data_IF_091695538605
#
_entry.id   IF_091695538605
#
_cell.length_a   1.000
_cell.length_b   1.000
_cell.length_c   1.000
_cell.angle_alpha   90.00
_cell.angle_beta   90.00
_cell.angle_gamma   90.00
#
_symmetry.space_group_name_H-M   'P 1'
#
loop_
_entity.id
_entity.type
_entity.pdbx_description
1 polymer ?
#
# COMPACT_ATOMS: atom_id res chain seq x y z
N UNK A 1 -23.41 33.07 22.22
CA UNK A 1 -24.01 32.05 21.22
C UNK A 1 -23.22 32.12 19.82
N UNK A 2 -22.16 31.00 19.76
CA UNK A 2 -21.21 31.36 18.48
C UNK A 2 -22.00 29.88 17.33
N UNK A 3 -22.59 29.55 16.48
CA UNK A 3 -22.83 28.86 15.80
C UNK A 3 -22.21 28.72 14.52
N UNK A 4 -20.91 27.07 15.37
CA UNK A 4 -20.07 26.70 14.67
C UNK A 4 -21.23 25.87 13.32
N UNK A 5 -21.42 26.48 12.29
CA UNK A 5 -21.61 25.04 11.02
C UNK A 5 -20.64 24.29 11.05
N UNK A 6 -21.09 23.10 11.72
CA UNK A 6 -20.53 21.90 11.21
C UNK A 6 -20.45 21.84 9.70
N UNK A 7 -19.79 21.90 8.83
CA UNK A 7 -19.53 21.36 7.51
C UNK A 7 -18.69 20.19 7.52
N UNK A 8 -20.21 19.34 7.76
CA UNK A 8 -20.00 18.06 7.19
C UNK A 8 -19.75 17.85 5.46
N UNK A 9 -18.32 17.84 5.15
CA UNK A 9 -18.27 17.86 3.78
C UNK A 9 -18.10 16.03 3.44
N UNK A 10 -19.10 15.44 2.73
CA UNK A 10 -19.82 14.47 2.62
C UNK A 10 -18.54 13.83 1.96
N UNK A 11 -18.35 12.83 2.43
CA UNK A 11 -17.70 11.71 2.25
C UNK A 11 -17.96 10.73 0.35
N UNK A 12 -18.21 12.22 -0.73
CA UNK A 12 -18.34 11.04 -1.55
C UNK A 12 -17.23 10.55 -1.97
N UNK A 13 -17.77 8.80 -1.94
CA UNK A 13 -16.90 8.27 -2.61
C UNK A 13 -16.90 8.02 -3.84
N UNK A 14 -15.92 9.18 -4.42
CA UNK A 14 -16.00 9.07 -6.08
C UNK A 14 -14.60 7.42 -6.04
N UNK A 15 -15.72 6.59 -7.31
CA UNK A 15 -15.25 5.36 -7.70
C UNK A 15 -14.31 6.15 -9.09
N UNK A 16 -13.42 6.47 -8.96
CA UNK A 16 -12.39 6.92 -9.87
C UNK A 16 -11.83 5.66 -10.19
N UNK A 17 -11.76 4.81 -11.21
CA UNK A 17 -11.32 3.85 -12.03
C UNK A 17 -9.99 4.14 -12.16
N UNK A 18 -9.06 3.29 -11.20
CA UNK A 18 -7.52 3.50 -11.77
C UNK A 18 -6.70 2.81 -12.77
N UNK A 19 -6.18 3.57 -13.57
CA UNK A 19 -6.15 3.65 -15.30
C UNK A 19 -4.86 2.24 -15.27
N UNK A 20 -5.22 1.77 -16.30
CA UNK A 20 -4.26 0.40 -16.38
C UNK A 20 -2.79 0.85 -16.33
N UNK A 21 -1.85 0.25 -15.65
CA UNK A 21 -0.52 0.72 -15.54
C UNK A 21 0.87 0.77 -16.34
N UNK A 22 1.38 1.47 -16.83
CA UNK A 22 2.42 1.35 -17.63
C UNK A 22 3.92 0.85 -17.25
N UNK A 23 3.96 -0.47 -17.69
CA UNK A 23 5.13 -1.23 -17.00
C UNK A 23 6.63 -0.51 -17.28
N UNK A 24 6.78 0.03 -18.38
CA UNK A 24 8.35 0.97 -18.86
C UNK A 24 8.26 2.35 -17.91
N UNK A 25 7.09 3.03 -17.61
CA UNK A 25 7.01 4.08 -16.96
C UNK A 25 7.19 3.49 -15.57
N UNK A 26 6.62 2.51 -14.95
CA UNK A 26 6.56 1.69 -13.52
C UNK A 26 8.24 1.33 -13.16
N UNK A 27 8.66 0.81 -14.30
CA UNK A 27 10.04 0.67 -13.89
C UNK A 27 11.16 1.92 -13.86
N UNK A 28 10.99 2.82 -14.64
CA UNK A 28 11.63 3.97 -14.41
C UNK A 28 11.61 4.67 -12.73
N UNK A 29 10.12 4.62 -12.88
CA UNK A 29 9.87 5.26 -11.27
C UNK A 29 10.64 4.23 -10.50
N UNK A 30 10.14 2.70 -10.21
CA UNK A 30 10.67 1.74 -8.93
C UNK A 30 12.68 2.23 -9.12
N UNK A 31 13.07 2.62 -9.90
CA UNK A 31 14.82 2.39 -10.02
C UNK A 31 15.33 4.09 -9.62
N UNK A 32 14.12 4.53 -9.94
CA UNK A 32 14.52 6.03 -9.11
C UNK A 32 14.59 6.52 -7.76
N UNK A 33 13.04 6.15 -7.27
CA UNK A 33 12.22 6.04 -5.91
C UNK A 33 12.51 4.80 -5.20
N UNK A 34 12.50 3.65 -5.69
CA UNK A 34 12.39 2.34 -4.81
C UNK A 34 13.74 1.44 -4.19
N UNK A 35 14.63 1.29 -5.57
CA UNK A 35 15.27 0.51 -5.76
C UNK A 35 16.77 0.75 -4.89
N UNK A 36 16.74 2.29 -4.25
CA UNK A 36 17.80 2.39 -3.35
C UNK A 36 17.70 1.49 -1.92
N UNK A 37 16.29 1.70 -1.80
CA UNK A 37 15.86 1.05 -0.39
C UNK A 37 15.81 -1.00 -0.74
N UNK A 38 15.04 -1.08 -1.87
CA UNK A 38 14.45 -2.33 -1.81
C UNK A 38 15.26 -3.16 -3.33
N UNK A 39 15.04 -4.30 -2.88
CA UNK A 39 15.47 -5.12 -4.11
C UNK A 39 14.25 -6.40 -4.11
N UNK A 40 13.85 -6.51 -5.91
CA UNK A 40 12.73 -7.65 -5.84
C UNK A 40 12.84 -8.81 -6.68
N UNK A 41 14.77 -8.32 -6.59
CA UNK A 41 15.27 -9.86 -7.95
C UNK A 41 15.62 -10.99 -6.60
N UNK A 42 15.66 -10.21 -5.67
CA UNK A 42 16.72 -11.04 -4.40
C UNK A 42 15.71 -11.39 -3.15
N UNK A 43 15.35 -12.44 -2.09
CA UNK A 43 15.04 -12.41 -0.86
C UNK A 43 15.66 -11.81 0.00
N UNK A 44 16.77 -11.02 -0.45
CA UNK A 44 17.67 -10.46 0.52
C UNK A 44 17.02 -8.75 0.79
N UNK A 45 16.35 -8.46 1.65
CA UNK A 45 16.46 -7.04 2.54
C UNK A 45 17.96 -5.86 2.60
N UNK A 46 17.27 -5.02 2.18
CA UNK A 46 18.45 -4.43 2.27
C UNK A 46 18.34 -3.12 3.38
N UNK A 47 18.27 -2.11 2.96
CA UNK A 47 17.38 -0.46 3.88
C UNK A 47 16.11 -1.12 3.92
N UNK A 48 15.52 -1.54 3.33
CA UNK A 48 14.13 -1.99 3.37
C UNK A 48 13.63 -3.35 2.98
N UNK A 49 12.38 -4.07 3.38
CA UNK A 49 12.35 -5.46 3.25
C UNK A 49 12.26 -5.18 1.74
N UNK A 50 12.78 -6.70 1.40
CA UNK A 50 12.10 -7.45 -0.38
C UNK A 50 11.12 -6.95 -0.55
N UNK A 51 11.12 -6.77 -2.17
CA UNK A 51 10.02 -6.91 -2.65
C UNK A 51 9.44 -7.71 -3.77
N UNK A 52 10.57 -8.81 -3.52
CA UNK A 52 10.37 -9.75 -3.98
C UNK A 52 9.17 -10.96 -3.54
N UNK A 53 8.11 -11.15 -4.58
CA UNK A 53 6.58 -11.57 -3.72
C UNK A 53 5.77 -11.21 -3.30
N UNK A 54 5.99 -10.03 -3.47
CA UNK A 54 5.15 -8.63 -2.75
C UNK A 54 4.00 -8.88 -2.55
N UNK A 55 3.54 -8.89 -3.37
CA UNK A 55 1.93 -9.36 -4.29
C UNK A 55 1.40 -10.73 -3.82
N UNK A 56 0.28 -10.42 -2.38
CA UNK A 56 -0.42 -11.87 -2.17
C UNK A 56 0.39 -11.32 -0.70
N UNK A 57 1.52 -10.99 -0.35
CA UNK A 57 1.81 -10.87 0.61
C UNK A 57 1.31 -9.99 2.06
N UNK A 58 1.14 -10.16 2.89
CA UNK A 58 0.79 -9.59 3.99
C UNK A 58 1.66 -8.67 4.61
N UNK A 59 1.86 -7.17 5.17
CA UNK A 59 2.58 -5.78 5.40
C UNK A 59 3.34 -7.03 6.48
N UNK A 60 4.43 -6.09 6.90
CA UNK A 60 5.22 -6.37 8.12
C UNK A 60 5.80 -8.22 8.56
N UNK A 61 5.85 -8.93 7.24
CA UNK A 61 6.33 -10.27 7.35
C UNK A 61 7.01 -10.55 6.26
N UNK A 62 7.91 -10.12 5.60
CA UNK A 62 9.20 -10.56 4.98
C UNK A 62 10.14 -10.70 5.88
N UNK A 63 10.19 -12.17 5.35
CA UNK A 63 11.50 -12.93 6.15
C UNK A 63 12.48 -12.45 6.13
N UNK A 64 13.34 -12.31 7.45
CA UNK A 64 14.31 -12.13 7.61
C UNK A 64 14.49 -10.01 8.15
N UNK A 65 13.35 -9.36 7.85
CA UNK A 65 13.44 -8.04 8.24
C UNK A 65 12.81 -7.39 9.43
N UNK A 66 13.22 -7.11 10.00
CA UNK A 66 12.76 -6.35 11.39
C UNK A 66 11.94 -5.14 11.16
N UNK A 67 10.71 -5.16 11.33
CA UNK A 67 10.00 -4.04 11.25
C UNK A 67 9.47 -3.34 12.44
N UNK A 68 9.54 -1.89 12.07
CA UNK A 68 8.91 -1.42 13.27
C UNK A 68 7.30 -1.61 14.05
N UNK A 69 7.37 -1.22 15.12
CA UNK A 69 6.22 -1.64 16.00
C UNK A 69 4.50 -1.73 15.25
N UNK A 70 4.86 -0.69 14.66
CA UNK A 70 3.57 0.35 13.92
C UNK A 70 3.30 -0.39 12.71
N UNK A 71 4.26 -0.51 12.03
CA UNK A 71 3.70 -1.70 10.97
C UNK A 71 3.62 -3.34 11.05
N UNK A 72 4.33 -3.64 11.67
CA UNK A 72 3.60 -4.72 12.80
C UNK A 72 1.76 -5.23 13.15
N UNK A 73 1.88 -3.54 13.62
CA UNK A 73 0.22 -3.68 14.14
C UNK A 73 -0.59 -3.02 13.26
N UNK A 74 -0.21 -2.77 12.25
CA UNK A 74 -0.85 -2.75 10.47
C UNK A 74 -0.60 -3.63 9.60
N UNK A 75 -1.77 -4.50 9.80
CA UNK A 75 -1.70 -5.74 8.66
C UNK A 75 -2.28 -5.23 7.93
N UNK A 76 -1.83 -5.23 6.64
CA UNK A 76 -2.75 -5.00 5.38
C UNK A 76 -2.66 -6.07 4.10
N UNK A 77 -2.93 -6.70 3.12
CA UNK A 77 -2.44 -6.92 2.24
C UNK A 77 -2.47 -6.74 0.81
N UNK A 78 -1.39 -6.89 0.78
CA UNK A 78 -0.62 -6.54 -0.58
C UNK A 78 -1.30 -7.05 -1.81
N UNK A 79 -2.90 -6.27 -2.92
CA UNK A 79 -3.22 -6.92 -3.40
C UNK A 79 -2.42 -6.57 -5.01
N UNK A 80 -2.85 -7.72 -5.56
CA UNK A 80 -1.56 -7.57 -7.11
C UNK A 80 -2.67 -6.59 -8.12
N UNK A 81 -3.77 -5.81 -7.51
CA UNK A 81 -4.06 -5.15 -9.02
C UNK A 81 -4.83 -3.86 -8.60
N UNK A 82 -4.52 -2.92 -9.66
CA UNK A 82 -5.10 -1.33 -9.93
C UNK A 82 -7.23 -1.60 -9.72
N UNK A 83 -7.02 -2.02 -8.88
CA UNK A 83 -8.78 -2.23 -8.42
C UNK A 83 -8.93 -1.27 -6.84
N UNK A 84 -9.53 -0.25 -7.09
CA UNK A 84 -10.92 0.14 -5.55
C UNK A 84 -10.81 -0.80 -5.10
N UNK A 85 -10.91 -1.88 -5.09
CA UNK A 85 -11.54 -3.34 -4.29
C UNK A 85 -10.51 -3.59 -3.42
N UNK A 86 -9.22 -3.11 -3.57
CA UNK A 86 -8.12 -3.00 -2.29
C UNK A 86 -8.76 -2.44 -0.89
N UNK A 87 -9.39 -0.89 -1.63
CA UNK A 87 -9.44 0.30 -0.13
C UNK A 87 -11.12 -0.75 0.24
N UNK A 88 -11.59 -1.60 -0.69
CA UNK A 88 -13.07 -1.73 -0.22
C UNK A 88 -13.20 -3.18 0.56
N UNK A 89 -12.16 -3.87 0.69
CA UNK A 89 -11.41 -5.45 0.99
C UNK A 89 -10.93 -4.82 2.68
N UNK A 90 -10.21 -3.97 2.43
CA UNK A 90 -9.49 -2.73 3.73
C UNK A 90 -10.82 -2.14 4.71
N UNK A 91 -11.87 -1.64 3.96
CA UNK A 91 -13.01 -0.99 4.89
C UNK A 91 -13.97 -2.56 5.16
N UNK A 92 -13.85 -3.37 4.81
CA UNK A 92 -14.73 -4.15 5.21
C UNK A 92 -14.09 -4.90 6.59
N UNK A 93 -12.46 -5.24 6.23
CA UNK A 93 -12.02 -5.44 7.66
C UNK A 93 -11.56 -4.79 8.31
N UNK A 94 -11.65 -3.07 8.56
CA UNK A 94 -11.63 -2.11 9.50
C UNK A 94 -12.83 -2.09 10.19
N UNK A 95 -14.41 -2.42 9.60
CA UNK A 95 -15.35 -2.57 10.64
C UNK A 95 -15.91 -3.71 11.16
N UNK A 96 -15.04 -4.79 11.41
CA UNK A 96 -15.12 -5.65 12.24
C UNK A 96 -13.53 -5.82 13.17
#
# INVERSE_FOLDING_TARGET
MGIWKKDKSDSKTESTSIPEGDYERGKKLFKYRCAQCHAINTTRSMAGPTLHGLFGRTSGTAPGYVYSESNRKTVRFWASRNTSSARERYSQYSAS
#
